data_IF_712890637225
#
_entry.id   IF_712890637225
#
_cell.length_a   1.000
_cell.length_b   1.000
_cell.length_c   1.000
_cell.angle_alpha   90.00
_cell.angle_beta   90.00
_cell.angle_gamma   90.00
#
_symmetry.space_group_name_H-M   'P 1'
#
loop_
_entity.id
_entity.type
_entity.pdbx_description
1 polymer ?
#
# COMPACT_ATOMS: atom_id res chain seq x y z
N UNK A 1 16.90 2.37 24.96
CA UNK A 1 15.83 3.19 25.30
C UNK A 1 15.08 2.41 23.76
N UNK A 2 13.45 2.10 24.47
CA UNK A 2 12.72 1.29 23.51
C UNK A 2 12.48 2.56 22.72
N UNK A 3 12.37 2.54 21.40
CA UNK A 3 11.95 3.54 20.52
C UNK A 3 10.57 3.51 19.97
N UNK A 4 9.57 4.79 19.53
CA UNK A 4 8.34 4.74 19.74
C UNK A 4 8.24 4.64 18.17
N UNK A 5 7.89 3.75 17.38
CA UNK A 5 7.33 3.83 16.10
C UNK A 5 6.22 4.90 15.46
N UNK A 6 6.88 6.30 15.03
CA UNK A 6 5.48 6.67 14.62
C UNK A 6 5.09 6.03 13.09
N UNK A 7 3.95 5.31 12.72
CA UNK A 7 3.62 5.29 11.76
C UNK A 7 2.58 6.31 11.03
N UNK A 8 2.91 6.43 9.27
CA UNK A 8 2.59 7.09 8.76
C UNK A 8 1.28 6.75 7.93
N UNK A 9 0.27 7.76 7.35
CA UNK A 9 -1.12 7.76 6.90
C UNK A 9 -1.10 6.50 5.63
N UNK A 10 0.36 6.25 5.28
CA UNK A 10 0.37 5.11 3.72
C UNK A 10 1.03 4.45 4.04
N UNK A 11 1.09 3.64 5.87
CA UNK A 11 1.98 2.62 6.73
C UNK A 11 0.79 1.93 7.28
N UNK A 12 0.01 1.76 7.50
CA UNK A 12 -1.05 1.18 8.32
C UNK A 12 -1.10 -0.41 7.59
N UNK A 13 -0.52 -1.36 7.26
CA UNK A 13 -0.29 -2.39 7.05
C UNK A 13 0.60 -3.16 8.14
N UNK A 14 0.37 -4.64 8.43
CA UNK A 14 1.33 -5.39 9.35
C UNK A 14 2.74 -5.46 8.89
N UNK A 15 3.36 -5.56 7.64
CA UNK A 15 4.42 -5.15 7.60
C UNK A 15 5.41 -4.13 8.57
N UNK A 16 4.26 -2.93 8.67
CA UNK A 16 5.02 -1.75 9.90
C UNK A 16 5.51 -1.69 10.52
N UNK A 17 4.25 -2.70 11.44
CA UNK A 17 4.59 -3.26 13.21
C UNK A 17 5.35 -4.36 13.30
N UNK A 18 6.33 -4.13 13.88
CA UNK A 18 7.20 -5.26 15.15
C UNK A 18 7.10 -5.30 15.96
N UNK A 19 5.68 -4.74 16.47
CA UNK A 19 5.03 -5.52 18.01
C UNK A 19 5.64 -4.59 18.98
N UNK A 20 6.54 -3.30 18.76
CA UNK A 20 6.64 -2.31 19.90
C UNK A 20 5.63 -1.05 20.09
N UNK A 21 6.06 0.33 20.95
CA UNK A 21 5.33 1.02 21.07
C UNK A 21 5.03 1.82 19.78
N UNK A 22 3.69 2.20 19.73
CA UNK A 22 3.70 2.85 18.18
C UNK A 22 3.14 4.46 18.61
N UNK A 23 3.63 5.44 17.59
CA UNK A 23 3.02 6.74 17.48
C UNK A 23 1.64 6.91 15.98
N UNK A 24 0.96 6.76 16.70
CA UNK A 24 -0.55 7.65 14.97
C UNK A 24 -1.15 9.15 15.46
N UNK A 25 -0.70 9.46 13.85
CA UNK A 25 -1.38 11.05 14.02
C UNK A 25 -1.93 11.67 12.90
N UNK A 26 -2.85 11.85 13.32
CA UNK A 26 -4.27 12.33 12.29
C UNK A 26 -4.02 13.89 12.17
N UNK A 27 -3.39 14.09 10.97
CA UNK A 27 -3.03 15.65 11.48
C UNK A 27 -3.83 16.00 9.70
N UNK A 28 -5.14 17.45 10.48
CA UNK A 28 -5.93 17.77 9.53
C UNK A 28 -5.62 18.96 8.82
N UNK A 29 -4.48 19.41 8.85
CA UNK A 29 -3.44 20.01 8.06
C UNK A 29 -2.97 20.02 6.78
N UNK A 30 -2.71 18.24 6.61
CA UNK A 30 -2.95 17.68 5.67
C UNK A 30 -3.79 18.02 4.18
N UNK A 31 -5.31 18.00 5.06
CA UNK A 31 -6.47 17.67 4.21
C UNK A 31 -6.58 19.37 3.92
N UNK A 32 -6.16 20.56 4.52
CA UNK A 32 -6.71 21.61 4.60
C UNK A 32 -5.63 22.08 2.89
N UNK A 33 -4.49 21.70 3.25
CA UNK A 33 -3.72 22.63 2.48
C UNK A 33 -3.69 22.60 1.19
N UNK A 34 -4.54 21.84 0.45
CA UNK A 34 -5.56 21.76 -1.28
C UNK A 34 -6.57 21.15 -1.27
N UNK A 35 -7.37 21.71 -2.33
CA UNK A 35 -8.94 21.02 -2.64
C UNK A 35 -8.84 19.63 -2.49
N UNK A 36 -9.17 18.99 -1.66
CA UNK A 36 -9.05 17.23 -1.37
C UNK A 36 -10.23 16.29 -1.60
N UNK A 37 -10.05 15.11 -1.96
CA UNK A 37 -11.51 14.24 -2.22
C UNK A 37 -11.86 13.80 -0.94
N UNK A 38 -13.22 13.98 -1.13
CA UNK A 38 -13.71 13.72 0.02
C UNK A 38 -14.02 12.22 0.13
N UNK A 39 -13.94 11.20 -0.69
CA UNK A 39 -13.88 9.74 -0.41
C UNK A 39 -12.17 9.41 0.07
N UNK A 40 -11.40 10.70 -0.60
CA UNK A 40 -9.93 10.27 0.03
C UNK A 40 -9.79 10.35 1.40
N UNK A 41 -10.15 11.52 1.90
CA UNK A 41 -9.73 11.84 3.04
C UNK A 41 -10.79 11.05 4.20
N UNK A 42 -12.17 10.41 3.47
CA UNK A 42 -12.66 9.55 3.87
C UNK A 42 -11.77 8.09 4.58
N UNK A 43 -10.85 7.37 3.31
CA UNK A 43 -10.61 6.29 3.36
C UNK A 43 -9.00 6.70 4.57
N UNK A 44 -8.90 7.54 4.65
CA UNK A 44 -7.63 7.96 4.84
C UNK A 44 -7.48 8.03 6.41
N UNK A 45 -8.28 8.86 7.04
CA UNK A 45 -8.95 9.29 8.54
C UNK A 45 -9.60 7.90 8.71
N UNK A 46 -10.62 6.94 8.28
CA UNK A 46 -11.03 5.87 8.37
C UNK A 46 -9.75 4.65 8.71
N UNK A 47 -9.13 4.63 7.54
CA UNK A 47 -7.52 3.59 7.88
C UNK A 47 -7.34 4.06 8.92
N UNK A 48 -6.19 5.11 9.49
CA UNK A 48 -6.03 5.38 10.64
C UNK A 48 -6.81 5.53 12.11
N UNK A 49 -8.01 5.20 12.07
CA UNK A 49 -8.78 5.65 13.25
C UNK A 49 -9.09 3.50 13.30
N UNK A 50 -9.01 3.17 12.57
CA UNK A 50 -9.08 1.90 12.46
C UNK A 50 -7.91 1.06 13.23
N UNK A 51 -6.41 1.53 12.39
CA UNK A 51 -5.16 1.27 13.17
C UNK A 51 -4.83 1.51 14.50
N UNK A 52 -5.83 2.71 14.84
CA UNK A 52 -5.72 3.13 16.48
C UNK A 52 -6.16 2.37 17.42
N UNK A 53 -7.27 2.08 17.21
CA UNK A 53 -8.50 0.71 17.65
C UNK A 53 -7.78 -0.68 17.66
N UNK A 54 -7.22 -1.02 16.44
CA UNK A 54 -6.71 -1.98 16.59
C UNK A 54 -5.63 -2.56 17.50
N UNK A 55 -4.52 -1.20 17.54
CA UNK A 55 -3.25 -1.21 18.12
C UNK A 55 -3.68 -1.22 19.47
N UNK A 56 -4.93 -0.53 20.39
CA UNK A 56 -5.44 -0.30 21.57
C UNK A 56 -4.14 0.32 22.59
N UNK A 57 -3.94 -0.26 23.39
CA UNK A 57 -3.02 0.53 24.64
C UNK A 57 -1.69 0.59 23.96
N UNK A 58 -1.05 0.28 23.31
CA UNK A 58 -0.02 0.20 22.19
C UNK A 58 0.48 1.09 21.24
N UNK A 59 -0.74 2.30 20.90
CA UNK A 59 -0.29 3.49 20.27
C UNK A 59 -0.75 4.73 20.84
N UNK A 60 0.41 5.53 21.18
CA UNK A 60 0.16 6.98 21.33
C UNK A 60 -0.90 7.46 20.02
N UNK A 61 -2.13 7.93 20.33
CA UNK A 61 -2.77 8.31 19.10
C UNK A 61 -3.28 9.81 19.32
N UNK A 62 -3.12 10.79 18.17
CA UNK A 62 -2.95 12.22 18.34
C UNK A 62 -3.95 12.76 17.17
N UNK A 63 -5.12 13.31 17.29
CA UNK A 63 -5.22 14.17 16.20
C UNK A 63 -5.14 15.99 16.63
N UNK A 64 -4.78 16.48 15.69
CA UNK A 64 -4.05 17.61 15.81
C UNK A 64 -3.73 18.28 14.24
N UNK A 65 -3.81 19.82 14.07
CA UNK A 65 -3.41 20.48 13.06
C UNK A 65 -2.45 19.58 12.10
N UNK A 66 -1.29 19.81 13.16
CA UNK A 66 0.03 19.85 12.74
C UNK A 66 0.84 18.98 13.41
N UNK A 67 1.88 17.60 12.55
CA UNK A 67 2.79 17.08 12.76
C UNK A 67 3.54 17.16 14.01
N UNK A 68 3.82 18.76 13.82
CA UNK A 68 4.76 18.91 14.80
C UNK A 68 4.56 19.79 16.31
N UNK A 69 3.22 19.88 16.49
CA UNK A 69 2.50 19.91 18.26
C UNK A 69 2.85 18.44 18.63
N UNK A 70 3.19 16.87 17.78
CA UNK A 70 3.25 15.92 18.87
C UNK A 70 4.77 15.69 18.69
N UNK A 71 5.66 15.90 17.37
CA UNK A 71 6.90 15.25 17.08
C UNK A 71 8.19 15.97 17.72
N UNK A 72 7.64 17.27 17.72
CA UNK A 72 8.60 18.73 18.56
C UNK A 72 9.35 17.88 20.20
N UNK A 73 10.25 18.08 19.69
CA UNK A 73 11.08 17.77 20.76
C UNK A 73 11.59 16.46 21.11
N UNK A 74 10.86 15.41 20.38
CA UNK A 74 10.77 14.17 20.81
C UNK A 74 12.12 13.02 20.23
N UNK A 75 12.99 12.95 21.37
CA UNK A 75 14.08 12.05 21.09
C UNK A 75 14.38 10.24 20.80
N UNK A 76 13.04 9.68 20.95
CA UNK A 76 12.38 8.66 21.09
C UNK A 76 11.93 7.90 19.57
N UNK A 77 11.80 8.62 18.86
CA UNK A 77 11.01 8.70 17.51
C UNK A 77 11.87 7.34 16.61
N UNK A 78 10.97 6.52 15.93
CA UNK A 78 11.80 5.87 14.54
C UNK A 78 10.33 5.93 13.65
N UNK A 79 11.14 5.73 12.17
CA UNK A 79 9.88 5.66 11.16
C UNK A 79 10.48 5.39 10.07
N UNK A 80 9.59 4.11 9.08
CA UNK A 80 9.90 3.56 8.35
C UNK A 80 10.09 4.56 7.03
N UNK A 81 11.11 4.62 6.20
CA UNK A 81 11.16 6.00 5.39
C UNK A 81 9.75 6.64 4.63
N UNK A 82 10.03 7.54 5.27
CA UNK A 82 8.55 8.49 4.65
C UNK A 82 8.47 8.47 2.98
N UNK A 83 7.51 7.93 2.37
CA UNK A 83 6.76 8.23 0.68
C UNK A 83 6.83 9.59 0.64
N UNK A 84 7.34 10.65 1.53
CA UNK A 84 6.66 11.98 1.05
C UNK A 84 8.44 13.17 1.19
N UNK A 85 8.60 13.92 0.29
CA UNK A 85 9.94 14.79 0.31
C UNK A 85 9.73 15.77 1.67
N UNK A 86 8.07 15.86 1.89
CA UNK A 86 7.90 16.94 3.33
C UNK A 86 7.92 16.16 4.19
N UNK A 87 7.64 14.93 4.39
CA UNK A 87 8.02 14.20 5.80
C UNK A 87 9.34 14.10 5.36
N UNK A 88 9.57 13.45 5.12
CA UNK A 88 11.25 13.23 4.87
C UNK A 88 12.18 14.45 5.67
N UNK A 89 11.67 15.36 5.22
CA UNK A 89 12.23 17.12 5.57
C UNK A 89 12.02 16.90 7.22
N UNK A 90 11.15 17.29 7.61
CA UNK A 90 10.15 16.66 8.98
C UNK A 90 11.00 15.57 10.21
N UNK A 91 11.03 14.74 9.54
CA UNK A 91 11.85 13.61 10.02
C UNK A 91 13.26 13.76 10.20
N UNK A 92 13.75 14.13 8.96
CA UNK A 92 15.12 14.77 9.45
C UNK A 92 15.42 15.74 10.26
N UNK A 93 14.51 17.27 10.41
CA UNK A 93 14.68 18.16 11.42
C UNK A 93 14.54 17.52 12.81
N UNK A 94 13.51 16.61 12.89
CA UNK A 94 13.73 16.32 14.30
C UNK A 94 14.09 15.51 15.29
N UNK A 95 14.84 14.37 13.98
CA UNK A 95 15.98 13.87 14.49
C UNK A 95 15.49 12.42 14.63
N UNK A 96 14.61 12.15 13.99
CA UNK A 96 14.33 10.57 14.37
C UNK A 96 14.91 9.81 13.50
N UNK A 97 15.14 8.57 14.14
CA UNK A 97 15.77 7.44 13.04
C UNK A 97 14.83 6.99 12.05
N UNK A 98 15.88 6.79 10.71
CA UNK A 98 14.71 6.79 9.21
C UNK A 98 15.39 4.77 9.19
N UNK A 99 14.24 4.28 9.28
CA UNK A 99 14.25 2.23 8.96
C UNK A 99 14.44 2.32 7.46
N UNK A 100 14.75 1.50 7.03
CA UNK A 100 14.22 1.12 5.37
C UNK A 100 13.07 1.04 4.61
N UNK A 101 12.92 1.31 3.68
CA UNK A 101 11.56 1.51 3.48
C UNK A 101 11.04 -0.03 2.88
N UNK A 102 9.82 -0.42 3.62
CA UNK A 102 8.99 -1.72 3.15
C UNK A 102 8.16 -1.53 2.61
N UNK A 103 7.75 -0.54 1.78
CA UNK A 103 6.55 -0.48 0.63
C UNK A 103 6.84 -0.54 -1.10
N UNK A 104 8.17 -1.24 -1.20
CA UNK A 104 8.60 -1.49 -2.56
C UNK A 104 9.73 -2.57 -2.05
N UNK A 105 9.08 -3.40 -3.66
CA UNK A 105 9.91 -4.24 -4.08
C UNK A 105 11.53 -4.06 -4.41
N UNK A 106 11.75 -3.02 -4.82
CA UNK A 106 13.10 -2.51 -5.39
C UNK A 106 13.48 -1.20 -4.24
N UNK A 107 14.76 -1.41 -3.27
CA UNK A 107 15.07 -0.69 -2.65
C UNK A 107 15.14 1.27 -3.13
N UNK A 108 15.72 2.11 -2.84
CA UNK A 108 16.55 3.14 -3.44
C UNK A 108 18.06 2.66 -3.41
N UNK A 109 18.63 2.36 -3.01
CA UNK A 109 19.87 1.62 -3.19
C UNK A 109 19.64 0.16 -4.73
N UNK A 110 19.09 -0.90 -4.55
CA UNK A 110 19.27 -1.51 -5.36
C UNK A 110 18.85 -0.55 -6.66
N UNK A 111 17.66 0.76 -7.11
CA UNK A 111 17.85 1.04 -7.60
C UNK A 111 18.61 2.53 -8.16
N UNK A 112 19.57 2.57 -7.48
CA UNK A 112 20.93 3.23 -7.93
C UNK A 112 21.74 2.53 -8.20
N UNK A 113 21.78 1.26 -7.67
CA UNK A 113 22.99 0.12 -8.46
C UNK A 113 22.19 -0.30 -9.89
N UNK A 114 21.36 -0.70 -10.40
CA UNK A 114 20.95 -0.61 -11.61
C UNK A 114 21.35 0.44 -12.40
N UNK A 115 20.63 1.77 -11.75
CA UNK A 115 21.39 2.59 -12.69
C UNK A 115 22.35 3.16 -12.99
N UNK A 116 23.31 2.98 -12.18
CA UNK A 116 24.99 3.12 -12.34
C UNK A 116 25.44 2.00 -13.13
N UNK A 117 24.71 0.51 -13.00
CA UNK A 117 25.14 -0.38 -13.76
C UNK A 117 24.64 -0.21 -15.75
N UNK A 118 24.03 0.96 -16.15
CA UNK A 118 23.76 1.23 -17.55
C UNK A 118 24.80 1.82 -18.25
N UNK A 119 24.76 1.56 -19.76
CA UNK A 119 25.46 1.98 -20.44
C UNK A 119 24.58 3.70 -20.82
N UNK A 120 22.96 3.36 -20.78
CA UNK A 120 22.13 4.12 -21.35
C UNK A 120 21.48 4.86 -20.60
N UNK A 121 21.82 6.51 -20.41
CA UNK A 121 21.16 7.57 -19.15
C UNK A 121 19.86 7.59 -19.81
N UNK A 122 18.90 6.91 -20.44
CA UNK A 122 17.50 6.63 -21.21
C UNK A 122 17.02 5.48 -20.14
N UNK A 123 16.17 5.78 -19.38
CA UNK A 123 14.90 5.34 -18.58
C UNK A 123 14.17 4.72 -18.89
N UNK A 124 13.66 3.40 -19.37
CA UNK A 124 13.27 2.42 -19.90
C UNK A 124 12.26 1.74 -18.91
N UNK A 125 11.09 1.60 -18.88
CA UNK A 125 10.46 0.95 -17.48
C UNK A 125 10.58 -0.68 -17.96
N UNK A 126 10.59 -1.50 -19.07
CA UNK A 126 10.89 -2.50 -19.90
C UNK A 126 12.13 -3.32 -19.58
N UNK A 127 13.39 -2.18 -19.19
CA UNK A 127 14.23 -2.75 -19.16
C UNK A 127 14.59 -3.11 -17.36
N UNK A 128 14.20 -1.96 -17.01
CA UNK A 128 13.99 -1.90 -15.06
C UNK A 128 12.94 -3.10 -14.69
N UNK A 129 12.05 -3.45 -15.63
CA UNK A 129 11.08 -4.44 -15.05
C UNK A 129 11.13 -5.72 -15.11
N UNK A 130 12.22 -6.28 -16.55
CA UNK A 130 12.84 -7.46 -17.17
C UNK A 130 14.55 -7.68 -15.45
N UNK A 131 14.71 -6.84 -15.17
CA UNK A 131 15.40 -6.72 -14.68
C UNK A 131 15.21 -6.87 -13.00
N UNK A 132 14.27 -6.36 -12.63
CA UNK A 132 13.67 -6.57 -11.80
C UNK A 132 12.98 -7.72 -11.26
N UNK A 133 12.29 -8.26 -12.53
CA UNK A 133 12.09 -10.15 -12.24
C UNK A 133 12.99 -10.59 -12.49
N UNK A 134 14.03 -10.90 -13.04
CA UNK A 134 15.41 -11.65 -13.00
C UNK A 134 15.83 -11.66 -11.46
N UNK A 135 15.77 -10.40 -10.69
CA UNK A 135 16.30 -10.32 -9.02
C UNK A 135 15.41 -10.61 -8.43
N UNK A 136 13.84 -10.98 -8.61
CA UNK A 136 13.02 -11.25 -7.74
C UNK A 136 12.50 -12.60 -7.91
N UNK A 137 13.15 -13.36 -9.08
CA UNK A 137 12.10 -14.16 -9.73
C UNK A 137 11.03 -14.45 -10.10
N UNK A 138 10.20 -13.73 -9.86
CA UNK A 138 9.06 -13.25 -9.97
C UNK A 138 8.41 -13.56 -11.33
N UNK A 139 7.54 -14.74 -11.71
CA UNK A 139 7.37 -15.50 -13.13
C UNK A 139 8.64 -16.05 -13.55
N UNK A 140 9.56 -16.19 -13.24
CA UNK A 140 10.78 -16.58 -13.83
C UNK A 140 10.73 -18.22 -13.70
N UNK A 141 11.54 -19.26 -14.91
CA UNK A 141 12.10 -20.27 -15.14
C UNK A 141 13.17 -20.60 -14.94
N UNK A 142 13.82 -20.71 -14.00
CA UNK A 142 15.78 -20.11 -13.97
C UNK A 142 15.95 -18.38 -14.59
N UNK A 143 17.03 -18.62 -15.68
CA UNK A 143 17.11 -17.30 -16.02
C UNK A 143 16.12 -16.93 -17.14
N UNK A 144 15.23 -17.78 -17.70
CA UNK A 144 13.97 -17.49 -18.86
C UNK A 144 12.62 -16.54 -18.15
N UNK A 145 12.19 -16.05 -18.51
CA UNK A 145 10.66 -15.23 -18.59
C UNK A 145 9.47 -17.00 -18.59
N UNK A 146 8.61 -16.90 -17.92
CA UNK A 146 7.59 -18.23 -17.92
C UNK A 146 6.87 -17.83 -18.94
N UNK A 147 6.20 -18.64 -20.41
CA UNK A 147 5.86 -18.54 -21.25
C UNK A 147 6.44 -17.90 -22.13
N UNK A 148 8.29 -17.87 -22.01
CA UNK A 148 8.91 -17.46 -23.35
C UNK A 148 9.02 -15.76 -23.32
N UNK A 149 8.31 -15.34 -22.89
CA UNK A 149 7.51 -13.71 -23.36
C UNK A 149 8.07 -12.56 -22.01
N UNK A 150 8.87 -11.75 -22.03
CA UNK A 150 8.54 -10.53 -20.59
C UNK A 150 7.10 -9.86 -20.96
N UNK A 151 6.50 -9.62 -21.81
CA UNK A 151 5.75 -9.11 -21.51
C UNK A 151 4.24 -9.34 -22.54
N UNK A 152 3.14 -9.35 -21.92
CA UNK A 152 2.19 -9.93 -22.61
C UNK A 152 1.08 -8.54 -23.19
N UNK A 153 1.21 -7.05 -22.63
CA UNK A 153 0.80 -6.08 -22.97
C UNK A 153 -0.20 -5.33 -24.22
N UNK A 154 0.33 -6.09 -25.01
CA UNK A 154 -0.24 -5.84 -26.43
C UNK A 154 -1.23 -6.57 -26.39
N UNK A 155 -1.38 -8.29 -25.67
CA UNK A 155 -2.77 -8.90 -26.19
C UNK A 155 -3.99 -8.82 -24.83
N UNK A 156 -3.13 -7.91 -24.40
CA UNK A 156 -4.36 -7.27 -23.77
C UNK A 156 -5.06 -6.23 -23.79
N UNK A 157 -4.74 -5.70 -25.10
CA UNK A 157 -5.54 -4.16 -25.35
C UNK A 157 -6.97 -4.23 -26.16
N UNK A 158 -8.02 -5.37 -25.81
CA UNK A 158 -9.09 -5.27 -26.56
C UNK A 158 -10.32 -4.35 -26.24
N UNK A 159 -10.66 -3.99 -26.74
CA UNK A 159 -11.83 -2.87 -26.42
C UNK A 159 -13.18 -3.64 -25.54
N UNK A 160 -13.92 -3.32 -24.56
CA UNK A 160 -14.95 -3.78 -24.13
C UNK A 160 -16.05 -4.00 -25.29
N UNK A 161 -16.93 -4.95 -24.95
CA UNK A 161 -18.04 -5.47 -25.95
C UNK A 161 -18.85 -3.82 -25.92
N UNK A 162 -19.25 -3.30 -27.16
CA UNK A 162 -19.68 -2.29 -27.94
C UNK A 162 -21.29 -2.61 -27.32
N UNK A 163 -21.85 -1.36 -25.80
CA UNK A 163 -23.23 -1.46 -25.52
C UNK A 163 -22.99 -2.23 -24.11
N UNK A 164 -21.84 -2.99 -23.72
CA UNK A 164 -21.99 -3.61 -22.65
C UNK A 164 -21.95 -2.65 -21.56
N UNK A 165 -22.70 -2.26 -20.35
CA UNK A 165 -23.19 -2.05 -18.95
C UNK A 165 -22.20 -2.39 -17.90
N UNK A 166 -21.80 -3.89 -18.07
CA UNK A 166 -20.97 -4.70 -17.71
C UNK A 166 -20.62 -5.80 -18.35
N UNK A 167 -18.97 -6.22 -17.70
CA UNK A 167 -18.26 -7.32 -18.65
C UNK A 167 -18.64 -8.56 -17.78
N UNK A 168 -19.56 -8.96 -16.77
CA UNK A 168 -20.25 -10.07 -16.49
C UNK A 168 -19.12 -10.28 -14.88
N UNK A 169 -18.76 -9.71 -14.98
CA UNK A 169 -17.45 -9.90 -13.95
C UNK A 169 -18.30 -9.44 -12.62
N UNK A 170 -17.65 -10.27 -11.87
CA UNK A 170 -18.24 -10.31 -10.01
C UNK A 170 -18.33 -8.57 -9.44
N UNK A 171 -19.65 -8.13 -9.14
CA UNK A 171 -19.18 -6.65 -8.15
C UNK A 171 -17.83 -6.51 -7.67
N UNK A 172 -17.53 -5.33 -7.78
CA UNK A 172 -16.39 -5.05 -6.53
C UNK A 172 -16.35 -5.96 -4.83
N UNK A 173 -15.74 -6.53 -4.42
CA UNK A 173 -15.93 -5.92 -3.31
C UNK A 173 -15.48 -4.74 -2.15
N UNK A 174 -16.78 -4.76 -1.95
CA UNK A 174 -17.14 -3.14 -0.73
C UNK A 174 -16.30 -3.63 0.40
N UNK A 175 -15.89 -2.72 1.61
CA UNK A 175 -15.89 -2.76 2.59
C UNK A 175 -17.09 -2.64 3.61
N UNK A 176 -17.66 -3.11 4.14
CA UNK A 176 -18.46 -2.64 5.57
C UNK A 176 -18.27 -1.65 6.53
N UNK A 177 -18.86 -0.78 6.50
CA UNK A 177 -18.54 0.49 7.01
C UNK A 177 -19.19 0.15 8.50
N UNK A 178 -18.04 1.18 9.44
CA UNK A 178 -18.76 0.99 11.34
C UNK A 178 -18.84 2.35 11.75
N UNK A 179 -18.75 2.31 13.12
CA UNK A 179 -19.17 3.64 13.83
C UNK A 179 -17.66 4.41 13.50
N UNK A 180 -16.57 3.95 13.89
CA UNK A 180 -15.93 4.74 12.79
C UNK A 180 -15.56 5.89 11.72
N UNK A 181 -16.15 4.86 10.52
CA UNK A 181 -16.50 5.27 9.79
C UNK A 181 -17.61 6.37 9.66
N UNK A 182 -18.39 6.45 10.43
CA UNK A 182 -19.53 7.27 10.98
C UNK A 182 -18.93 8.41 11.48
N UNK A 183 -18.26 8.35 12.36
CA UNK A 183 -17.10 9.37 13.20
C UNK A 183 -16.79 10.46 12.07
N UNK A 184 -15.79 9.59 11.32
CA UNK A 184 -14.80 10.59 10.12
C UNK A 184 -16.31 11.06 9.02
N UNK A 185 -16.96 10.66 8.91
CA UNK A 185 -18.31 11.60 7.52
C UNK A 185 -18.68 12.90 8.89
N UNK A 186 -19.36 12.68 9.71
CA UNK A 186 -19.54 13.88 10.88
C UNK A 186 -18.32 14.61 11.08
N UNK A 187 -17.33 14.26 11.21
CA UNK A 187 -16.04 15.37 11.34
C UNK A 187 -15.83 16.18 9.78
N UNK A 188 -16.01 15.02 8.60
CA UNK A 188 -15.40 15.68 7.57
C UNK A 188 -16.70 17.09 7.30
N UNK A 189 -17.72 16.65 7.38
CA UNK A 189 -19.42 17.10 7.31
C UNK A 189 -18.96 18.77 8.01
N UNK A 190 -18.46 18.21 9.43
CA UNK A 190 -18.30 19.55 10.66
C UNK A 190 -16.82 20.59 9.57
N UNK A 191 -15.79 20.08 9.31
CA UNK A 191 -14.68 20.95 8.70
C UNK A 191 -15.72 21.29 7.37
N UNK A 192 -15.73 20.61 6.70
CA UNK A 192 -16.00 21.57 5.63
C UNK A 192 -17.44 22.70 6.03
N UNK A 193 -18.17 22.42 6.94
CA UNK A 193 -19.00 23.66 7.38
C UNK A 193 -18.50 24.51 7.77
N UNK A 194 -17.68 24.34 8.45
CA UNK A 194 -16.81 25.32 9.34
C UNK A 194 -15.61 26.08 8.28
N UNK A 195 -15.36 25.40 7.14
CA UNK A 195 -14.46 26.35 6.34
C UNK A 195 -13.28 25.94 6.17
N UNK A 196 -12.84 24.59 7.10
CA UNK A 196 -12.04 24.71 7.91
C UNK A 196 -10.80 23.80 6.36
N UNK A 197 -11.83 22.68 5.62
CA UNK A 197 -11.61 21.66 5.20
C UNK A 197 -12.58 22.36 3.37
N UNK A 198 -12.16 22.25 2.43
CA UNK A 198 -12.16 22.62 0.85
C UNK A 198 -12.33 20.77 0.33
N UNK A 199 -13.63 20.52 0.33
CA UNK A 199 -13.51 19.09 -0.75
C UNK A 199 -14.00 19.17 -2.31
N UNK A 200 -13.49 18.51 -2.40
CA UNK A 200 -14.17 17.95 -4.17
C UNK A 200 -14.30 16.67 -3.92
N UNK A 201 -15.47 16.13 -5.16
CA UNK A 201 -15.99 14.84 -5.14
C UNK A 201 -16.92 14.77 -3.76
N UNK A 202 -17.45 13.38 -4.29
CA UNK A 202 -18.08 13.07 -3.06
C UNK A 202 -17.57 11.58 -2.89
N UNK A 203 -18.07 11.10 -1.48
CA UNK A 203 -18.21 10.31 -0.97
C UNK A 203 -18.63 9.11 -1.60
N UNK A 204 -18.26 8.11 -1.99
CA UNK A 204 -19.39 7.05 -2.79
C UNK A 204 -19.55 6.46 -1.96
N UNK A 205 -20.73 6.69 -1.32
CA UNK A 205 -21.41 5.75 -0.28
C UNK A 205 -22.76 5.15 -1.52
N UNK A 206 -23.10 3.69 -1.20
CA UNK A 206 -24.42 3.14 -1.49
C UNK A 206 -25.67 3.84 -1.74
N UNK A 207 -26.70 4.19 -2.48
CA UNK A 207 -27.95 4.58 -2.71
C UNK A 207 -28.71 3.62 -1.48
N UNK A 208 -29.13 4.20 -0.54
CA UNK A 208 -30.17 4.05 0.21
C UNK A 208 -30.18 2.97 1.36
N UNK A 209 -31.03 3.10 2.27
CA UNK A 209 -31.06 1.73 3.30
C UNK A 209 -31.41 0.79 3.46
N UNK A 210 -31.92 0.31 2.00
CA UNK A 210 -33.03 -1.05 1.30
C UNK A 210 -32.30 -1.80 0.65
N UNK A 211 -30.96 -2.42 1.14
CA UNK A 211 -30.84 -4.49 0.45
C UNK A 211 -30.55 -4.20 1.40
N UNK A 212 -31.22 -5.80 1.51
CA UNK A 212 -30.58 -6.85 2.81
C UNK A 212 -29.16 -8.13 2.66
N UNK A 213 -28.50 -7.88 3.20
CA UNK A 213 -27.06 -8.66 2.64
C UNK A 213 -28.01 -10.42 2.94
N UNK A 214 -26.95 -10.96 1.60
CA UNK A 214 -26.93 -12.37 1.57
C UNK A 214 -25.64 -12.46 1.71
N UNK A 215 -24.98 -13.76 2.41
CA UNK A 215 -23.81 -14.00 2.51
C UNK A 215 -23.26 -14.36 1.49
N UNK A 216 -21.88 -13.94 1.35
CA UNK A 216 -20.45 -14.49 0.99
C UNK A 216 -19.27 -15.02 2.12
N UNK A 217 -20.10 -16.90 2.33
CA UNK A 217 -19.17 -17.37 3.52
C UNK A 217 -17.59 -17.28 3.41
N UNK A 218 -17.00 -16.36 4.65
CA UNK A 218 -15.56 -16.15 4.27
C UNK A 218 -14.63 -17.42 4.30
N UNK A 219 -14.36 -17.61 2.77
CA UNK A 219 -12.81 -18.46 2.64
C UNK A 219 -11.86 -17.77 4.05
N UNK A 220 -11.45 -18.26 4.89
CA UNK A 220 -10.15 -17.84 5.79
C UNK A 220 -9.33 -18.51 4.69
N UNK A 221 -8.27 -18.04 4.28
CA UNK A 221 -7.46 -18.19 3.64
C UNK A 221 -6.25 -17.24 4.65
N UNK A 222 -5.69 -18.00 5.76
CA UNK A 222 -4.85 -17.27 5.95
C UNK A 222 -3.60 -17.34 5.27
N UNK A 223 -2.77 -16.53 5.19
CA UNK A 223 -1.37 -16.57 4.43
C UNK A 223 -0.66 -17.75 5.01
N UNK A 224 -0.27 -18.73 4.81
CA UNK A 224 1.10 -19.27 5.53
C UNK A 224 2.19 -18.17 5.86
N UNK A 225 2.52 -18.26 6.69
CA UNK A 225 3.31 -17.70 7.42
C UNK A 225 4.96 -18.13 6.80
N UNK A 226 5.80 -17.67 6.05
CA UNK A 226 6.92 -18.07 5.46
C UNK A 226 7.89 -18.72 6.57
N UNK A 227 7.58 -20.01 6.78
CA UNK A 227 8.47 -20.87 7.80
C UNK A 227 9.68 -20.73 7.12
N UNK A 228 10.79 -20.06 7.87
CA UNK A 228 12.14 -20.06 7.33
C UNK A 228 12.88 -21.54 7.25
N UNK A 229 12.96 -22.41 5.96
CA UNK A 229 13.72 -23.78 6.43
C UNK A 229 14.91 -23.63 5.53
N UNK A 230 16.11 -23.79 5.80
CA UNK A 230 17.47 -24.13 5.13
C UNK A 230 17.40 -24.77 4.35
N UNK A 231 18.30 -24.65 2.34
CA UNK A 231 18.12 -24.79 1.51
C UNK A 231 18.96 -26.46 1.63
N UNK A 232 18.91 -27.30 1.03
CA UNK A 232 19.86 -28.68 0.65
C UNK A 232 20.15 -28.45 -0.72
N UNK A 233 21.43 -28.99 -0.66
CA UNK A 233 22.18 -28.76 -1.84
C UNK A 233 21.57 -29.21 -3.03
N UNK A 234 22.30 -28.43 -4.19
CA UNK A 234 22.04 -29.05 -5.55
C UNK A 234 21.95 -30.37 -5.86
N UNK A 235 21.40 -31.08 -6.57
CA UNK A 235 21.39 -32.31 -7.48
C UNK A 235 20.38 -32.03 -8.28
N UNK A 236 21.01 -31.73 -10.18
CA UNK A 236 20.61 -31.57 -11.24
C UNK A 236 19.60 -33.15 -11.17
N UNK A 237 18.11 -33.00 -11.53
CA UNK A 237 17.76 -34.20 -12.44
C UNK A 237 17.11 -33.50 -13.56
N UNK A 238 17.42 -33.84 -14.37
CA UNK A 238 17.08 -33.97 -16.09
C UNK A 238 15.44 -33.99 -15.94
N UNK A 239 14.61 -33.30 -16.50
CA UNK A 239 13.34 -33.37 -16.73
C UNK A 239 13.25 -33.45 -18.79
N UNK A 240 12.23 -34.86 -18.82
CA UNK A 240 12.69 -35.42 -20.26
C UNK A 240 12.03 -34.58 -21.27
N UNK A 241 11.89 -34.60 -22.23
CA UNK A 241 11.45 -33.59 -23.32
C UNK A 241 10.17 -34.73 -24.08
N UNK A 242 8.69 -34.36 -23.61
CA UNK A 242 8.07 -34.63 -24.11
C UNK A 242 6.87 -33.93 -25.02
N UNK A 243 7.05 -34.25 -26.40
CA UNK A 243 5.73 -33.34 -27.49
C UNK A 243 4.59 -33.09 -27.39
N UNK A 244 4.03 -31.89 -27.31
CA UNK A 244 2.58 -31.49 -27.48
C UNK A 244 1.91 -32.06 -28.43
N UNK A 245 0.97 -32.64 -28.51
CA UNK A 245 0.04 -33.04 -29.71
C UNK A 245 -0.88 -32.02 -29.71
N UNK A 246 -0.58 -31.45 -30.85
CA UNK A 246 -1.92 -30.64 -31.37
C UNK A 246 -3.08 -31.67 -31.49
N UNK A 247 -4.37 -31.37 -31.74
CA UNK A 247 -5.60 -31.36 -32.21
C UNK A 247 -6.19 -30.44 -33.11
N UNK A 248 -7.01 -30.78 -34.38
CA UNK A 248 -7.33 -30.52 -35.39
C UNK A 248 -8.74 -29.63 -35.28
#
# INVERSE_FOLDING_TARGET
>A
MERTRWILADQLGDHFDDGGPMLLIESRGLLARRPYHRAKAHLILSGIRHRARALGDRVEFHQVDHYREVVEGRDDLEVIDPTSRGLRRLVAEIGAEVLPSRGFVTSEQEFAEWMAGRTSNRLVMEDFYRWSRARTGILMDGDDPVGGRWNYDHDNRERPPKGATSLGLPEPWWPEEDDIDAEVRADLDEWERKGIVRFVGRTARGASPSRPRRGASRSTTSWPAASTTSAPSRTRRSWGTGPWRTRS
#
